data_IF_587482291753
#
_entry.id   IF_587482291753
#
_cell.length_a   1.000
_cell.length_b   1.000
_cell.length_c   1.000
_cell.angle_alpha   90.00
_cell.angle_beta   90.00
_cell.angle_gamma   90.00
#
_symmetry.space_group_name_H-M   'P 1'
#
loop_
_entity.id
_entity.type
_entity.pdbx_description
1 polymer ?
#
# COMPACT_ATOMS: atom_id res chain seq x y z
N UNK A 1 -16.87 0.28 -7.17
CA UNK A 1 -15.28 -0.34 -7.30
C UNK A 1 -14.72 0.65 -7.65
N UNK A 2 -13.45 0.97 -7.10
CA UNK A 2 -12.41 2.40 -7.50
C UNK A 2 -11.77 2.20 -9.01
N UNK A 3 -11.95 3.04 -9.61
CA UNK A 3 -10.97 3.13 -10.78
C UNK A 3 -9.72 3.06 -10.58
N UNK A 4 -9.00 2.49 -9.64
CA UNK A 4 -7.61 3.44 -9.58
C UNK A 4 -6.82 1.37 -9.82
N UNK A 5 -7.29 1.33 -11.00
CA UNK A 5 -6.34 0.01 -11.75
C UNK A 5 -5.22 0.51 -11.71
N UNK A 6 -4.08 -0.24 -11.65
CA UNK A 6 -2.88 -0.11 -12.19
C UNK A 6 -2.37 0.43 -13.58
N UNK A 7 -2.95 -0.43 -14.28
CA UNK A 7 -3.12 -0.07 -15.75
C UNK A 7 -3.70 1.01 -16.26
N UNK A 8 -4.40 2.00 -15.20
CA UNK A 8 -4.90 3.37 -15.47
C UNK A 8 -3.70 4.52 -14.80
N UNK A 9 -2.60 3.90 -14.63
CA UNK A 9 -1.54 4.72 -13.64
C UNK A 9 -0.74 5.00 -15.22
N UNK A 10 -0.81 6.92 -14.97
CA UNK A 10 0.26 6.93 -16.36
C UNK A 10 1.58 7.43 -15.82
N UNK A 11 2.13 6.01 -15.98
CA UNK A 11 3.78 6.47 -15.39
C UNK A 11 4.60 7.54 -16.08
N UNK A 12 4.25 7.98 -17.21
CA UNK A 12 5.19 8.82 -17.67
C UNK A 12 4.96 10.60 -17.33
N UNK A 13 3.90 10.33 -16.15
CA UNK A 13 4.10 11.85 -15.32
C UNK A 13 4.38 11.97 -14.62
N UNK A 14 5.46 11.00 -14.10
CA UNK A 14 6.42 10.57 -12.47
C UNK A 14 7.91 10.45 -13.53
N UNK A 15 8.98 11.54 -13.25
CA UNK A 15 10.28 11.46 -13.75
C UNK A 15 10.75 10.13 -12.65
N UNK A 16 11.89 9.48 -13.27
CA UNK A 16 12.32 8.79 -12.72
C UNK A 16 11.44 7.24 -12.10
N UNK A 17 10.72 7.10 -12.44
CA UNK A 17 9.54 5.86 -12.34
C UNK A 17 9.92 5.24 -14.05
N UNK A 18 10.01 3.79 -13.62
CA UNK A 18 10.50 3.11 -14.75
C UNK A 18 9.43 2.05 -14.61
N UNK A 19 8.55 1.23 -16.04
CA UNK A 19 7.73 0.34 -16.23
C UNK A 19 8.33 -1.18 -15.19
N UNK A 20 9.44 -1.27 -15.55
CA UNK A 20 9.89 -2.40 -15.07
C UNK A 20 10.20 -2.35 -13.02
N UNK A 21 9.99 -1.14 -12.72
CA UNK A 21 10.12 -0.79 -11.02
C UNK A 21 8.52 -1.00 -10.74
N UNK A 22 8.09 -0.44 -11.71
CA UNK A 22 6.31 -0.71 -11.30
C UNK A 22 6.16 -2.26 -11.41
N UNK A 23 6.35 -3.55 -12.23
CA UNK A 23 6.12 -4.25 -11.99
C UNK A 23 7.12 -5.14 -11.43
N UNK A 24 8.24 -4.89 -11.11
CA UNK A 24 8.77 -5.28 -9.80
C UNK A 24 7.71 -5.25 -8.31
N UNK A 25 7.43 -3.85 -8.44
CA UNK A 25 6.79 -3.82 -7.16
C UNK A 25 5.64 -4.53 -6.85
N UNK A 26 4.83 -4.37 -8.03
CA UNK A 26 3.85 -5.16 -8.57
C UNK A 26 3.63 -6.71 -8.60
N UNK A 27 4.73 -7.41 -8.48
CA UNK A 27 5.02 -8.72 -7.92
C UNK A 27 5.11 -9.15 -6.31
N UNK A 28 5.97 -8.35 -5.96
CA UNK A 28 5.78 -8.49 -4.73
C UNK A 28 6.56 -9.29 -3.81
N UNK A 29 7.76 -9.42 -4.42
CA UNK A 29 8.89 -10.16 -3.60
C UNK A 29 9.48 -9.52 -2.57
N UNK A 30 9.35 -8.13 -2.48
CA UNK A 30 9.95 -7.13 -1.34
C UNK A 30 9.33 -7.15 -0.37
N UNK A 31 8.20 -8.01 -0.05
CA UNK A 31 7.34 -8.23 1.01
C UNK A 31 8.16 -9.61 2.09
N UNK A 32 8.20 -10.74 0.65
CA UNK A 32 9.01 -12.17 1.67
C UNK A 32 10.52 -11.70 2.05
N UNK A 33 11.08 -10.66 1.33
CA UNK A 33 12.24 -10.47 1.86
C UNK A 33 12.32 -9.12 3.17
N UNK A 34 10.79 -8.49 3.92
CA UNK A 34 10.91 -7.64 5.00
C UNK A 34 11.30 -6.67 4.43
N UNK A 35 11.03 -5.87 3.14
CA UNK A 35 11.37 -4.64 3.01
C UNK A 35 10.23 -3.35 2.84
N UNK A 36 10.48 -2.24 3.26
CA UNK A 36 9.51 -1.31 3.24
C UNK A 36 9.41 -0.30 1.71
N UNK A 37 8.71 0.02 1.65
CA UNK A 37 8.42 1.18 0.47
C UNK A 37 7.78 2.24 0.69
N UNK A 38 8.87 3.60 0.04
CA UNK A 38 8.02 4.70 0.78
C UNK A 38 7.90 5.35 -0.65
N UNK A 39 6.48 5.97 -0.82
CA UNK A 39 6.36 6.77 -1.78
C UNK A 39 6.25 8.25 -1.98
N UNK A 40 7.16 9.22 -2.11
CA UNK A 40 7.65 10.74 -2.00
C UNK A 40 6.83 11.32 -3.16
N UNK A 41 6.47 12.71 -3.60
CA UNK A 41 6.13 13.29 -4.50
C UNK A 41 5.02 14.39 -4.07
N UNK A 42 5.10 15.37 -5.06
CA UNK A 42 4.37 16.55 -4.46
C UNK A 42 2.74 16.40 -4.80
N UNK A 43 1.78 16.79 -3.56
CA UNK A 43 0.46 16.33 -3.62
C UNK A 43 -0.47 16.34 -5.30
N UNK A 44 -0.92 15.61 -5.30
CA UNK A 44 -1.70 15.35 -6.91
C UNK A 44 -0.87 14.57 -7.93
N UNK A 45 0.49 13.92 -7.31
CA UNK A 45 0.96 12.97 -8.34
C UNK A 45 0.54 12.10 -8.42
N UNK A 46 -0.48 11.47 -8.03
CA UNK A 46 -0.49 9.93 -8.38
C UNK A 46 -0.53 9.04 -7.03
N UNK A 47 0.38 9.79 -6.14
CA UNK A 47 0.92 8.59 -4.88
C UNK A 47 -0.17 7.26 -4.36
N UNK A 48 -1.36 7.99 -4.33
CA UNK A 48 -2.61 7.37 -3.69
C UNK A 48 -3.25 6.39 -4.57
N UNK A 49 -2.65 6.50 -5.96
CA UNK A 49 -3.65 5.83 -7.16
C UNK A 49 -2.60 4.34 -7.19
N UNK A 50 -1.50 4.75 -7.11
CA UNK A 50 -0.11 3.50 -7.30
C UNK A 50 -0.47 2.56 -6.28
N UNK A 51 -0.54 3.36 -5.06
CA UNK A 51 -0.22 2.50 -3.86
C UNK A 51 -1.47 1.43 -3.40
N UNK A 52 -2.93 2.22 -4.25
CA UNK A 52 -4.28 1.23 -5.10
C UNK A 52 -3.81 0.21 -5.28
N UNK A 53 -3.14 0.78 -6.42
CA UNK A 53 -2.77 -0.15 -7.28
C UNK A 53 -2.06 -1.27 -7.29
N UNK A 54 -0.76 -0.69 -6.90
CA UNK A 54 -0.28 -2.42 -5.78
C UNK A 54 -1.20 -3.23 -5.21
N UNK A 55 -1.33 -2.53 -4.49
CA UNK A 55 -2.43 -3.42 -3.28
C UNK A 55 -3.29 -4.07 -3.83
N UNK A 56 -4.27 -3.72 -4.89
CA UNK A 56 -5.23 -4.68 -5.84
C UNK A 56 -4.28 -5.78 -6.40
N UNK A 57 -3.03 -5.61 -6.92
CA UNK A 57 -2.59 -6.56 -7.54
C UNK A 57 -1.95 -7.52 -6.39
N UNK A 58 -1.89 -7.18 -5.09
CA UNK A 58 -0.88 -8.29 -4.37
C UNK A 58 -2.53 -8.82 -3.94
N UNK A 59 -3.49 -8.58 -3.22
CA UNK A 59 -4.66 -8.95 -3.22
C UNK A 59 -5.23 -9.73 -4.48
N UNK A 60 -4.72 -9.74 -5.54
CA UNK A 60 -5.07 -10.65 -6.71
C UNK A 60 -4.29 -11.89 -6.89
N UNK A 61 -3.00 -11.57 -6.32
CA UNK A 61 -1.90 -12.49 -6.02
C UNK A 61 -2.17 -13.32 -4.82
N UNK A 62 -3.53 -13.25 -4.09
CA UNK A 62 -3.35 -13.80 -2.76
C UNK A 62 -2.83 -13.37 -1.45
N UNK A 63 -2.32 -12.42 -1.47
CA UNK A 63 -1.37 -11.97 -0.26
C UNK A 63 -2.85 -10.92 0.32
N UNK A 64 -2.85 -11.10 1.50
CA UNK A 64 -3.45 -10.07 2.52
C UNK A 64 -2.92 -8.90 2.57
N UNK A 65 -3.77 -8.06 2.75
CA UNK A 65 -3.30 -6.32 2.55
C UNK A 65 -4.12 -5.23 3.28
N UNK A 66 -4.07 -4.57 3.74
CA UNK A 66 -4.63 -3.49 4.65
C UNK A 66 -4.19 -2.34 4.12
N UNK A 67 -5.37 -1.55 3.71
CA UNK A 67 -5.26 -0.20 3.21
C UNK A 67 -5.55 0.74 4.20
N UNK A 68 -4.88 1.52 4.90
CA UNK A 68 -6.03 2.49 5.46
C UNK A 68 -4.77 3.89 5.91
N UNK A 69 -5.10 5.07 6.34
CA UNK A 69 -4.50 5.87 6.62
C UNK A 69 -3.58 5.68 7.75
N UNK A 70 -2.05 6.49 8.52
CA UNK A 70 -1.70 6.65 9.70
C UNK A 70 -2.97 7.31 10.90
N UNK A 71 -3.53 8.28 10.49
CA UNK A 71 -4.24 8.46 11.37
C UNK A 71 -5.18 7.61 12.05
N UNK A 72 -6.05 6.99 10.83
CA UNK A 72 -7.08 5.55 11.28
C UNK A 72 -6.23 4.70 11.81
N UNK A 73 -4.74 4.15 11.49
CA UNK A 73 -4.29 3.32 11.88
C UNK A 73 -3.57 3.54 13.68
N UNK A 74 -3.68 4.72 13.81
CA UNK A 74 -2.91 4.87 14.68
C UNK A 74 -4.37 5.19 16.17
N UNK A 75 -5.28 5.78 15.47
CA UNK A 75 -6.09 5.52 16.37
C UNK A 75 -6.94 4.31 16.25
N UNK A 76 -6.71 2.94 15.66
CA UNK A 76 -7.17 1.89 15.99
C UNK A 76 -6.14 1.42 16.95
N UNK A 77 -5.03 1.45 16.99
CA UNK A 77 -4.27 1.18 17.97
C UNK A 77 -4.12 1.39 19.14
N UNK A 78 -4.43 2.74 19.59
CA UNK A 78 -4.96 3.68 20.80
C UNK A 78 -6.05 2.88 21.21
N UNK A 79 -7.02 2.76 20.71
CA UNK A 79 -8.25 1.93 20.98
C UNK A 79 -8.20 0.77 21.69
N UNK A 80 -7.86 -0.18 21.18
CA UNK A 80 -6.94 -1.69 20.94
C UNK A 80 -6.07 -1.42 22.36
N UNK A 81 -5.10 -0.45 22.45
CA UNK A 81 -4.16 -0.27 24.02
C UNK A 81 -4.82 -0.04 25.13
N UNK A 82 -5.75 1.05 24.96
CA UNK A 82 -7.13 1.31 26.02
C UNK A 82 -8.31 -0.31 26.40
N UNK A 83 -8.59 -0.85 25.31
CA UNK A 83 -9.43 -2.05 25.27
C UNK A 83 -8.77 -3.03 26.08
N UNK A 84 -6.85 -3.04 26.15
CA UNK A 84 -5.83 -4.30 26.24
C UNK A 84 -6.42 -5.50 25.37
N UNK A 85 -7.02 -5.04 24.15
CA UNK A 85 -6.94 -6.11 22.98
C UNK A 85 -6.01 -6.18 22.38
N UNK A 86 -4.99 -5.31 22.53
CA UNK A 86 -3.52 -4.58 20.93
C UNK A 86 -2.96 -5.76 20.62
N UNK A 87 -2.52 -7.04 21.32
CA UNK A 87 -2.19 -7.69 20.63
C UNK A 87 -2.92 -8.77 19.36
N UNK A 88 -4.37 -8.48 19.81
CA UNK A 88 -5.29 -9.27 18.71
C UNK A 88 -5.09 -8.56 17.22
N UNK A 89 -4.83 -7.30 17.51
CA UNK A 89 -5.00 -6.09 16.44
C UNK A 89 -3.25 -6.69 15.83
N UNK A 90 -2.49 -6.57 16.49
CA UNK A 90 -0.92 -6.73 15.59
C UNK A 90 -0.64 -8.06 14.87
N UNK A 91 -1.82 -8.88 15.66
CA UNK A 91 -1.58 -10.63 15.04
C UNK A 91 -2.56 -10.66 13.87
N UNK A 92 -3.34 -10.34 13.81
CA UNK A 92 -4.65 -10.66 12.71
C UNK A 92 -4.48 -9.69 11.47
N UNK A 93 -4.59 -8.61 11.63
CA UNK A 93 -4.04 -7.47 10.14
C UNK A 93 -2.64 -8.38 9.36
#
# INVERSE_FOLDING_TARGET
MCNKLLSNFDIKSIPGLSSTKIQYLAQGEFMDRYENILIFGNPGTGKSHLSIGLAREWCLAGRRVLYTTAANLVQQLLEAKLSLKLKQIILTT
#
